data_IF_507780963073
#
_entry.id   IF_507780963073
#
_cell.length_a   1.000
_cell.length_b   1.000
_cell.length_c   1.000
_cell.angle_alpha   90.00
_cell.angle_beta   90.00
_cell.angle_gamma   90.00
#
_symmetry.space_group_name_H-M   'P 1'
#
loop_
_entity.id
_entity.type
_entity.pdbx_description
1 polymer ?
#
# COMPACT_ATOMS: atom_id res chain seq x y z
N UNK A 1 -72.45 -49.44 4.18
CA UNK A 1 -72.08 -48.73 5.90
C UNK A 1 -72.34 -49.06 6.74
N UNK A 2 -70.97 -49.22 7.54
CA UNK A 2 -71.00 -49.39 9.10
C UNK A 2 -68.98 -49.51 8.52
N UNK A 3 -67.87 -49.17 9.50
CA UNK A 3 -67.67 -48.99 11.18
C UNK A 3 -67.01 -48.17 10.94
N UNK A 4 -67.10 -47.15 12.15
CA UNK A 4 -65.80 -46.97 13.14
C UNK A 4 -65.28 -47.53 13.58
N UNK A 5 -63.77 -46.87 13.85
CA UNK A 5 -63.07 -47.36 15.27
C UNK A 5 -61.58 -46.62 14.73
N UNK A 6 -61.27 -45.78 15.80
CA UNK A 6 -59.67 -45.03 15.75
C UNK A 6 -59.06 -45.84 16.58
N UNK A 7 -57.84 -45.55 16.05
CA UNK A 7 -56.32 -45.49 17.33
C UNK A 7 -55.31 -44.73 17.05
N UNK A 8 -54.82 -44.37 17.88
CA UNK A 8 -54.00 -43.18 17.77
C UNK A 8 -52.22 -43.58 17.73
N UNK A 9 -51.69 -43.27 16.79
CA UNK A 9 -49.98 -43.18 16.58
C UNK A 9 -49.91 -41.65 17.29
N UNK A 10 -49.21 -41.21 18.16
CA UNK A 10 -48.90 -40.16 19.07
C UNK A 10 -46.91 -39.82 18.50
N UNK A 11 -46.99 -39.63 17.45
CA UNK A 11 -45.17 -38.99 17.36
C UNK A 11 -45.14 -38.23 17.88
N UNK A 12 -43.80 -38.24 18.60
CA UNK A 12 -43.18 -37.38 19.16
C UNK A 12 -42.45 -35.99 18.36
N UNK A 13 -43.48 -34.98 18.35
CA UNK A 13 -42.26 -33.95 17.32
C UNK A 13 -40.93 -33.37 18.25
N UNK A 14 -40.24 -33.96 18.56
CA UNK A 14 -39.29 -33.01 19.11
C UNK A 14 -38.74 -32.15 18.38
N UNK A 15 -38.14 -30.79 18.61
CA UNK A 15 -38.16 -29.78 17.87
C UNK A 15 -36.55 -29.96 18.16
N UNK A 16 -36.17 -30.31 16.93
CA UNK A 16 -34.67 -30.41 16.58
C UNK A 16 -34.35 -28.98 16.83
N UNK A 17 -34.34 -28.41 18.26
CA UNK A 17 -33.50 -26.94 18.29
C UNK A 17 -32.11 -27.07 17.79
N UNK A 18 -32.43 -26.67 16.58
CA UNK A 18 -30.76 -26.20 15.82
C UNK A 18 -30.36 -25.04 16.56
N UNK A 19 -29.30 -24.98 17.67
CA UNK A 19 -28.86 -24.23 18.49
C UNK A 19 -27.73 -23.52 17.31
N UNK A 20 -28.19 -22.67 16.93
CA UNK A 20 -26.94 -21.43 16.07
C UNK A 20 -26.32 -21.37 17.00
N UNK A 21 -25.41 -21.68 17.10
CA UNK A 21 -24.20 -20.78 17.69
C UNK A 21 -23.70 -20.38 17.35
N UNK A 22 -24.20 -18.81 17.37
CA UNK A 22 -23.70 -17.56 17.04
C UNK A 22 -22.04 -17.64 17.33
N UNK A 23 -21.17 -17.88 16.26
CA UNK A 23 -19.44 -18.24 16.34
C UNK A 23 -19.45 -16.37 16.98
N UNK A 24 -19.21 -16.60 18.06
CA UNK A 24 -18.99 -15.38 18.51
C UNK A 24 -17.14 -15.08 18.07
N UNK A 25 -16.67 -14.35 17.31
CA UNK A 25 -15.51 -14.35 16.54
C UNK A 25 -14.71 -14.16 18.34
N UNK A 26 -13.77 -15.22 18.65
CA UNK A 26 -13.57 -15.53 19.67
C UNK A 26 -11.71 -14.85 19.23
N UNK A 27 -11.85 -13.62 19.40
CA UNK A 27 -10.57 -12.26 19.81
C UNK A 27 -9.81 -13.26 20.59
N UNK A 28 -9.19 -14.39 20.24
CA UNK A 28 -8.49 -15.89 20.74
C UNK A 28 -6.93 -15.23 20.97
N UNK A 29 -6.87 -15.57 22.46
CA UNK A 29 -5.78 -15.23 23.05
C UNK A 29 -4.16 -16.03 22.20
N UNK A 30 -4.14 -15.87 20.69
CA UNK A 30 -3.20 -16.77 20.32
C UNK A 30 -2.60 -16.16 18.48
N UNK A 31 -3.45 -14.93 18.56
CA UNK A 31 -2.45 -14.07 17.37
C UNK A 31 -1.79 -12.80 18.18
N UNK A 32 -0.65 -12.10 17.98
CA UNK A 32 0.02 -10.85 18.23
C UNK A 32 -0.93 -9.89 16.90
N UNK A 33 -1.47 -9.23 17.33
CA UNK A 33 -1.82 -8.34 16.69
C UNK A 33 -0.38 -7.32 15.92
N UNK A 34 0.57 -7.50 16.28
CA UNK A 34 1.89 -6.96 15.91
C UNK A 34 2.58 -7.72 14.62
N UNK A 35 3.33 -6.55 13.90
CA UNK A 35 3.95 -6.77 12.67
C UNK A 35 5.14 -6.44 12.63
N UNK A 36 6.48 -6.62 12.96
CA UNK A 36 7.27 -6.00 13.73
C UNK A 36 7.05 -5.27 14.74
N UNK A 37 7.11 -4.04 14.52
CA UNK A 37 7.09 -2.92 15.67
C UNK A 37 5.92 -2.24 15.34
N UNK A 38 4.89 -3.11 14.60
CA UNK A 38 3.54 -1.68 13.89
C UNK A 38 2.77 -2.81 14.74
N UNK A 39 1.50 -2.21 16.04
CA UNK A 39 0.54 -2.60 15.94
C UNK A 39 -0.67 -2.00 14.66
N UNK A 40 -1.62 -3.55 14.77
CA UNK A 40 -2.66 -3.78 13.66
C UNK A 40 -3.82 -4.19 14.67
N UNK A 41 -4.82 -3.29 13.95
CA UNK A 41 -5.80 -3.01 14.83
C UNK A 41 -7.19 -2.96 13.51
N UNK A 42 -8.11 -3.10 14.05
CA UNK A 42 -9.73 -2.67 12.75
C UNK A 42 -9.46 -1.06 12.35
N UNK A 43 -9.39 -0.84 11.19
CA UNK A 43 -10.25 -2.06 10.02
C UNK A 43 -8.57 -3.20 9.07
N UNK A 44 -7.38 -2.93 9.74
CA UNK A 44 -6.38 -3.89 8.99
C UNK A 44 -6.82 -5.26 9.59
N UNK A 45 -6.27 -6.21 8.74
CA UNK A 45 -6.33 -7.33 9.36
C UNK A 45 -5.33 -7.87 8.31
N UNK A 46 -4.36 -8.91 8.40
CA UNK A 46 -3.67 -10.10 8.18
C UNK A 46 -3.76 -11.79 8.44
N UNK A 47 -3.31 -12.65 7.75
CA UNK A 47 -3.19 -13.80 7.85
C UNK A 47 -1.61 -13.90 8.78
N UNK A 48 -1.85 -14.26 9.72
CA UNK A 48 -0.69 -15.24 10.50
C UNK A 48 0.25 -16.21 9.52
N UNK A 49 1.32 -16.20 8.52
CA UNK A 49 1.79 -16.97 7.84
C UNK A 49 1.56 -18.65 8.89
N UNK A 50 2.28 -18.72 9.77
CA UNK A 50 2.88 -20.20 10.87
C UNK A 50 1.74 -20.74 11.18
N UNK A 51 0.64 -19.79 11.42
CA UNK A 51 -0.46 -20.44 12.41
C UNK A 51 -1.80 -20.85 11.15
N UNK A 52 -1.84 -20.05 10.16
CA UNK A 52 -2.93 -19.42 9.51
C UNK A 52 -4.28 -19.28 9.55
N UNK A 53 -3.91 -18.41 11.17
CA UNK A 53 -4.80 -17.47 11.88
C UNK A 53 -5.31 -16.35 11.23
N UNK A 54 -6.41 -15.48 11.31
CA UNK A 54 -6.35 -14.32 10.60
C UNK A 54 -6.55 -13.58 12.13
N UNK A 55 -5.74 -12.15 11.87
CA UNK A 55 -5.50 -11.44 13.15
C UNK A 55 -5.96 -10.31 12.25
N UNK A 56 -6.97 -9.50 13.67
CA UNK A 56 -7.75 -8.26 13.21
C UNK A 56 -9.27 -9.16 12.76
N UNK A 57 -10.23 -8.24 12.28
CA UNK A 57 -11.18 -8.84 11.59
C UNK A 57 -11.31 -8.37 10.24
N UNK A 58 -11.34 -9.94 9.57
CA UNK A 58 -11.46 -9.81 8.20
C UNK A 58 -12.45 -9.49 6.71
N UNK A 59 -13.06 -8.48 7.58
CA UNK A 59 -14.46 -7.91 7.05
C UNK A 59 -14.33 -6.82 6.04
N UNK A 60 -13.01 -6.66 6.06
CA UNK A 60 -12.90 -5.53 4.65
C UNK A 60 -11.51 -6.02 3.58
N UNK A 61 -11.90 -6.61 2.70
CA UNK A 61 -10.46 -7.51 1.94
C UNK A 61 -9.28 -6.06 1.42
N UNK A 62 -9.65 -4.86 1.01
CA UNK A 62 -8.59 -3.62 0.84
C UNK A 62 -8.21 -3.62 1.87
N UNK A 63 -8.26 -3.78 3.18
CA UNK A 63 -7.11 -3.37 4.49
C UNK A 63 -6.85 -4.95 4.88
N UNK A 64 -7.08 -5.83 3.78
CA UNK A 64 -5.69 -6.72 4.30
C UNK A 64 -4.48 -6.65 3.74
N UNK A 65 -3.35 -6.88 4.80
CA UNK A 65 -1.79 -6.78 4.88
C UNK A 65 -1.49 -8.07 4.81
N UNK A 66 -0.18 -8.06 4.45
CA UNK A 66 0.86 -8.94 4.55
C UNK A 66 1.80 -8.60 5.91
N UNK A 67 2.13 -9.92 6.60
CA UNK A 67 3.07 -9.79 7.28
C UNK A 67 4.40 -10.47 7.25
N UNK A 68 5.51 -10.02 6.41
CA UNK A 68 6.52 -10.89 5.91
C UNK A 68 7.57 -10.92 6.88
N UNK A 69 8.11 -11.32 7.10
CA UNK A 69 8.94 -12.51 7.69
C UNK A 69 9.08 -11.72 9.21
N UNK A 70 7.51 -11.15 9.84
CA UNK A 70 7.44 -10.45 11.00
C UNK A 70 8.30 -8.91 11.22
N UNK A 71 8.53 -8.46 9.63
CA UNK A 71 9.63 -7.05 9.98
C UNK A 71 8.57 -6.10 10.00
N UNK A 72 7.67 -6.12 8.98
CA UNK A 72 7.02 -4.94 8.63
C UNK A 72 5.46 -5.17 8.05
N UNK A 73 4.47 -4.55 8.33
CA UNK A 73 3.08 -4.70 7.74
C UNK A 73 3.37 -4.32 6.03
N UNK A 74 2.95 -5.32 5.22
CA UNK A 74 3.01 -4.61 3.59
C UNK A 74 1.63 -4.54 3.40
N UNK A 75 1.23 -3.34 2.76
CA UNK A 75 0.33 -2.75 1.79
C UNK A 75 0.32 -3.48 0.37
N UNK A 76 -0.54 -4.40 -0.20
CA UNK A 76 -0.01 -5.16 -1.49
C UNK A 76 -0.10 -3.73 -2.01
N UNK A 77 0.49 -4.08 -3.61
CA UNK A 77 -0.36 -2.93 -4.76
C UNK A 77 -1.45 -3.32 -5.04
N UNK A 78 -2.59 -2.71 -5.71
CA UNK A 78 -3.22 -3.08 -6.74
C UNK A 78 -3.15 -3.11 -8.00
N UNK A 79 -1.86 -3.15 -8.59
CA UNK A 79 -1.69 -3.46 -9.96
C UNK A 79 -0.54 -5.04 -9.45
N UNK A 80 -0.94 -6.10 -10.18
CA UNK A 80 -0.68 -7.46 -9.85
C UNK A 80 0.93 -7.56 -9.75
N UNK A 81 1.65 -8.26 -9.51
CA UNK A 81 3.17 -8.57 -9.42
C UNK A 81 3.79 -6.90 -9.47
N UNK A 82 2.99 -6.02 -8.78
CA UNK A 82 3.92 -4.88 -8.32
C UNK A 82 4.20 -4.81 -6.84
N UNK A 83 4.92 -3.96 -6.92
CA UNK A 83 5.29 -4.21 -5.44
C UNK A 83 4.90 -3.01 -4.66
N UNK A 84 4.50 -3.63 -3.41
CA UNK A 84 3.48 -2.73 -2.67
C UNK A 84 4.11 -1.47 -1.83
N UNK A 85 3.49 -1.25 -0.63
CA UNK A 85 4.09 -0.09 0.04
C UNK A 85 4.46 -1.04 1.75
N UNK A 86 5.66 -0.91 2.16
CA UNK A 86 5.83 -1.02 3.41
C UNK A 86 5.50 0.10 4.55
N UNK A 87 4.82 -0.47 5.89
CA UNK A 87 3.75 0.35 6.34
C UNK A 87 4.96 0.67 7.46
N UNK A 88 5.61 1.61 7.62
CA UNK A 88 6.51 2.29 9.20
C UNK A 88 5.63 2.41 9.91
N UNK A 89 4.27 3.10 10.20
CA UNK A 89 3.72 3.72 11.22
C UNK A 89 2.10 3.95 10.97
N UNK A 90 1.27 3.74 11.63
CA UNK A 90 -0.28 3.32 11.71
C UNK A 90 -0.71 4.65 12.68
N UNK A 91 -1.46 5.62 12.25
CA UNK A 91 -2.15 6.78 13.06
C UNK A 91 -3.48 5.98 12.82
N UNK A 92 -4.48 5.77 13.69
CA UNK A 92 -5.70 5.11 13.72
C UNK A 92 -6.43 6.60 13.67
N UNK A 93 -6.42 7.27 14.68
CA UNK A 93 -6.90 8.61 15.03
C UNK A 93 -6.88 9.66 13.51
N UNK A 94 -5.75 9.80 13.33
CA UNK A 94 -5.55 10.65 11.64
C UNK A 94 -5.75 9.66 10.26
N UNK A 95 -6.34 8.56 10.56
CA UNK A 95 -6.73 7.95 9.91
C UNK A 95 -5.57 7.83 8.29
N UNK A 96 -4.28 7.41 8.69
CA UNK A 96 -2.96 7.74 7.94
C UNK A 96 -2.12 6.59 8.18
N UNK A 97 -1.69 6.49 7.02
CA UNK A 97 -0.54 5.26 7.11
C UNK A 97 0.85 6.26 6.91
N UNK A 98 2.08 5.75 7.68
CA UNK A 98 3.38 6.64 7.10
C UNK A 98 3.75 5.05 6.37
N UNK A 99 4.05 5.33 5.08
CA UNK A 99 4.64 3.83 4.08
C UNK A 99 6.02 4.76 3.33
N UNK A 100 6.69 3.13 2.63
CA UNK A 100 7.43 3.37 2.16
C UNK A 100 7.47 2.67 0.74
N UNK A 101 7.66 3.04 -0.65
CA UNK A 101 6.85 2.72 -1.62
C UNK A 101 8.68 1.86 -2.23
N UNK A 102 7.93 0.45 -2.04
CA UNK A 102 8.99 -0.31 -1.72
C UNK A 102 10.15 -0.95 -3.36
N UNK A 103 8.80 -0.47 -4.47
CA UNK A 103 9.62 -0.17 -5.92
C UNK A 103 10.27 1.15 -6.11
N UNK A 104 9.96 2.12 -5.62
CA UNK A 104 10.70 3.11 -5.80
C UNK A 104 12.38 3.01 -4.72
N UNK A 105 12.18 2.48 -3.85
CA UNK A 105 13.21 1.99 -2.71
C UNK A 105 14.21 0.87 -3.73
N UNK A 106 13.73 0.22 -4.55
CA UNK A 106 14.34 -0.48 -5.34
C UNK A 106 15.31 -0.44 -6.54
N UNK A 107 15.38 1.01 -6.59
CA UNK A 107 16.22 2.28 -7.01
C UNK A 107 17.40 2.35 -6.74
N UNK A 108 17.78 2.52 -5.59
CA UNK A 108 18.55 2.95 -4.93
C UNK A 108 19.28 2.19 -3.99
N UNK A 109 18.37 0.80 -4.35
CA UNK A 109 19.53 -0.04 -3.62
C UNK A 109 19.48 -1.85 -4.18
N UNK A 110 20.76 -2.32 -3.96
CA UNK A 110 20.20 -3.95 -4.13
C UNK A 110 19.55 -4.88 -3.57
N UNK A 111 18.46 -5.13 -3.35
CA UNK A 111 18.47 -6.83 -2.20
C UNK A 111 18.88 -7.83 -2.50
N UNK A 112 19.48 -8.46 -1.44
CA UNK A 112 20.46 -9.33 -1.53
C UNK A 112 20.43 -10.45 -2.29
N UNK A 113 18.97 -10.63 -2.69
CA UNK A 113 18.34 -12.17 -3.26
C UNK A 113 17.42 -12.53 -3.79
N UNK A 114 17.03 -11.43 -4.84
CA UNK A 114 15.81 -12.04 -5.40
C UNK A 114 15.48 -10.55 -6.49
N UNK A 115 15.26 -11.01 -7.89
CA UNK A 115 14.85 -10.20 -8.82
C UNK A 115 15.96 -9.71 -9.73
N UNK A 116 16.15 -10.35 -10.93
CA UNK A 116 16.83 -9.82 -11.89
C UNK A 116 16.11 -8.94 -12.95
N UNK A 117 14.96 -7.88 -12.32
CA UNK A 117 14.05 -7.33 -13.04
C UNK A 117 14.02 -5.74 -12.55
N UNK A 118 14.50 -4.73 -13.72
CA UNK A 118 14.18 -3.67 -13.46
C UNK A 118 12.69 -3.32 -14.32
N UNK A 119 12.00 -4.19 -13.45
CA UNK A 119 10.33 -4.15 -14.45
C UNK A 119 9.94 -2.60 -14.42
N UNK A 120 9.34 -2.12 -15.30
CA UNK A 120 8.54 -1.13 -15.39
C UNK A 120 8.07 -0.42 -14.04
N UNK A 121 9.01 1.44 -13.74
CA UNK A 121 8.55 1.64 -13.01
C UNK A 121 7.57 2.04 -12.64
N UNK A 122 6.60 2.48 -12.30
CA UNK A 122 5.29 3.26 -12.42
C UNK A 122 5.21 4.52 -11.44
N UNK A 123 4.26 5.61 -11.80
CA UNK A 123 3.71 5.89 -10.73
C UNK A 123 2.77 5.75 -9.55
N UNK A 124 3.22 5.93 -8.44
CA UNK A 124 3.62 5.42 -7.47
C UNK A 124 1.43 5.73 -7.29
N UNK A 125 0.96 6.37 -7.47
CA UNK A 125 -0.69 6.40 -7.22
C UNK A 125 -0.89 5.41 -8.77
N UNK A 126 -0.26 5.10 -9.52
CA UNK A 126 -0.86 3.89 -10.34
C UNK A 126 -1.03 2.29 -9.22
N UNK A 127 -0.45 2.68 -8.14
CA UNK A 127 -0.15 0.98 -7.72
C UNK A 127 -1.56 1.22 -6.82
N UNK A 128 -1.69 2.41 -6.31
CA UNK A 128 -2.46 2.03 -5.27
C UNK A 128 -4.17 1.89 -5.34
N UNK A 129 -4.52 1.30 -4.21
CA UNK A 129 -5.67 0.79 -4.36
C UNK A 129 -6.12 1.82 -3.68
N UNK A 130 -8.54 1.74 -3.61
CA UNK A 130 -8.91 2.02 -2.87
C UNK A 130 -9.35 1.12 -1.77
N UNK A 131 -9.71 1.73 -0.71
CA UNK A 131 -9.73 3.15 0.31
C UNK A 131 -9.08 3.61 0.21
N UNK A 132 -7.34 3.74 0.09
CA UNK A 132 -6.33 4.49 0.04
C UNK A 132 -6.20 5.32 -0.83
N UNK A 133 -5.71 6.76 -0.34
CA UNK A 133 -5.43 7.80 -0.91
C UNK A 133 -4.08 8.55 -0.64
N UNK A 134 -3.24 9.43 -1.47
CA UNK A 134 -2.16 9.51 -1.08
C UNK A 134 -2.37 11.14 -0.11
N UNK A 135 -1.95 11.46 1.04
CA UNK A 135 -2.02 12.77 1.88
C UNK A 135 -1.47 14.13 1.02
N UNK A 136 -2.60 14.96 0.97
CA UNK A 136 -2.42 16.02 0.54
C UNK A 136 -1.05 16.84 1.31
N UNK A 137 -0.39 16.44 2.19
CA UNK A 137 0.91 17.34 3.12
C UNK A 137 1.92 16.56 2.30
N UNK A 138 1.89 15.51 1.50
CA UNK A 138 3.00 15.21 1.00
C UNK A 138 2.99 16.33 -0.54
N UNK A 139 4.73 16.31 -0.52
CA UNK A 139 4.88 17.06 -2.15
C UNK A 139 5.31 15.51 -3.17
N UNK A 140 5.72 15.86 -3.85
CA UNK A 140 6.01 15.01 -4.89
C UNK A 140 7.72 15.50 -5.57
N UNK A 141 7.85 14.11 -5.54
CA UNK A 141 9.01 13.90 -6.19
C UNK A 141 9.26 13.16 -7.71
N UNK A 142 9.94 14.09 -8.80
CA UNK A 142 9.70 12.99 -9.95
C UNK A 142 11.02 12.76 -10.36
N UNK A 143 10.94 11.50 -10.43
CA UNK A 143 12.52 11.11 -11.36
C UNK A 143 12.28 11.13 -13.02
N UNK A 144 13.42 11.85 -13.79
CA UNK A 144 13.37 11.48 -14.88
C UNK A 144 14.12 10.58 -15.93
N UNK A 145 13.85 9.53 -16.81
CA UNK A 145 14.68 9.30 -17.45
C UNK A 145 14.71 9.81 -19.07
N UNK A 146 15.73 10.33 -19.10
CA UNK A 146 15.50 11.31 -20.71
C UNK A 146 16.95 10.35 -21.93
N UNK A 147 16.20 10.68 -23.10
CA UNK A 147 17.26 10.70 -23.90
C UNK A 147 18.53 11.60 -23.78
N UNK A 148 19.84 11.24 -24.78
CA UNK A 148 20.99 11.81 -24.34
C UNK A 148 20.68 13.11 -24.51
N UNK A 149 20.28 13.43 -25.75
CA UNK A 149 20.06 15.08 -26.82
C UNK A 149 19.00 15.78 -25.53
N UNK A 150 18.41 15.24 -24.66
CA UNK A 150 17.08 15.83 -23.70
C UNK A 150 17.81 16.22 -22.65
N UNK A 151 18.61 15.01 -22.22
CA UNK A 151 19.86 15.57 -21.15
C UNK A 151 20.97 16.17 -20.63
N UNK A 152 20.84 16.91 -21.80
CA UNK A 152 21.90 17.92 -22.17
C UNK A 152 20.84 19.63 -22.00
N UNK A 153 19.46 19.69 -22.46
CA UNK A 153 18.82 20.19 -22.13
C UNK A 153 18.49 20.83 -20.49
N UNK A 154 17.94 19.42 -19.70
CA UNK A 154 17.87 18.63 -18.60
C UNK A 154 19.14 19.52 -17.28
N UNK A 155 20.00 19.06 -17.81
CA UNK A 155 21.28 19.78 -17.20
C UNK A 155 21.27 21.27 -17.22
N UNK A 156 20.87 22.51 -18.03
CA UNK A 156 20.97 23.62 -18.05
C UNK A 156 19.66 24.19 -16.70
N UNK A 157 17.79 23.12 -16.45
CA UNK A 157 16.82 23.42 -15.53
C UNK A 157 17.99 23.57 -14.35
N UNK A 158 16.83 25.14 -13.80
CA UNK A 158 17.82 25.23 -12.11
C UNK A 158 17.37 24.27 -11.38
N UNK A 159 16.13 23.55 -11.58
CA UNK A 159 15.04 23.22 -10.33
C UNK A 159 15.29 21.68 -10.65
N UNK A 160 16.19 20.99 -11.49
CA UNK A 160 16.82 19.74 -11.67
C UNK A 160 18.13 19.45 -11.45
N UNK A 161 18.10 18.04 -10.73
CA UNK A 161 19.64 17.60 -10.34
C UNK A 161 19.45 16.28 -10.82
N UNK A 162 20.84 15.87 -11.38
CA UNK A 162 21.09 15.04 -12.40
C UNK A 162 21.44 13.86 -10.67
N UNK A 163 20.65 12.88 -11.11
CA UNK A 163 20.60 11.60 -10.38
C UNK A 163 22.39 10.83 -10.22
N UNK A 164 22.56 10.46 -9.14
CA UNK A 164 23.81 9.88 -8.51
C UNK A 164 23.81 8.45 -8.51
N UNK A 165 22.50 7.48 -7.92
CA UNK A 165 22.67 6.54 -7.58
C UNK A 165 20.95 6.15 -8.05
N UNK A 166 20.92 5.60 -9.25
CA UNK A 166 19.72 4.94 -9.97
C UNK A 166 19.69 3.75 -10.56
N UNK A 167 19.16 2.78 -10.47
CA UNK A 167 19.48 1.35 -10.74
C UNK A 167 18.73 1.45 -12.22
N UNK A 168 18.77 0.80 -13.07
CA UNK A 168 17.58 0.73 -14.18
C UNK A 168 17.63 1.28 -15.05
N UNK A 169 18.54 2.59 -14.68
CA UNK A 169 18.56 3.90 -16.04
C UNK A 169 19.83 4.09 -15.67
N UNK A 170 20.39 5.07 -17.24
CA UNK A 170 21.55 5.35 -17.15
C UNK A 170 21.44 6.93 -16.32
N UNK A 171 22.17 6.63 -15.36
CA UNK A 171 22.62 8.16 -14.64
C UNK A 171 23.14 9.34 -15.16
N UNK A 172 23.81 9.45 -16.09
CA UNK A 172 24.16 10.56 -16.75
C UNK A 172 22.73 11.03 -17.76
N UNK A 173 22.00 10.51 -17.98
CA UNK A 173 20.48 11.05 -18.41
C UNK A 173 19.63 11.05 -17.18
N UNK A 174 19.52 11.21 -16.48
CA UNK A 174 18.81 10.64 -15.20
C UNK A 174 19.01 11.88 -13.88
N UNK A 175 17.68 12.75 -14.06
CA UNK A 175 17.77 13.74 -13.05
C UNK A 175 16.38 13.57 -12.21
N UNK A 176 16.44 14.71 -11.33
CA UNK A 176 15.45 14.40 -10.22
C UNK A 176 14.46 15.79 -9.95
N UNK A 177 13.33 16.26 -9.91
CA UNK A 177 12.92 17.61 -9.10
C UNK A 177 12.18 17.52 -7.96
N UNK A 178 12.20 17.98 -7.02
CA UNK A 178 11.48 17.69 -5.73
C UNK A 178 10.95 19.19 -5.17
N UNK A 179 10.12 18.63 -4.37
CA UNK A 179 9.27 19.69 -3.73
C UNK A 179 8.24 20.25 -4.29
N UNK A 180 7.45 19.74 -5.57
CA UNK A 180 6.63 19.92 -6.18
C UNK A 180 5.30 19.80 -5.49
N UNK A 181 4.29 20.82 -5.22
CA UNK A 181 2.75 20.27 -4.73
C UNK A 181 2.07 19.34 -5.10
N UNK A 182 1.81 18.46 -4.26
CA UNK A 182 0.84 17.01 -4.35
C UNK A 182 -0.55 17.64 -5.79
N UNK A 183 -0.40 17.28 -6.78
CA UNK A 183 -2.06 17.12 -7.39
C UNK A 183 -2.97 16.16 -7.01
N UNK A 184 -3.84 16.35 -6.21
CA UNK A 184 -5.01 15.48 -6.34
C UNK A 184 -5.97 14.67 -7.82
N UNK A 185 -5.82 15.48 -9.00
CA UNK A 185 -6.29 15.08 -10.00
C UNK A 185 -5.19 14.19 -10.65
N UNK A 186 -3.81 13.89 -10.44
CA UNK A 186 -3.10 12.80 -11.27
C UNK A 186 -2.53 13.39 -12.55
N UNK A 187 -3.00 14.66 -12.80
CA UNK A 187 -2.53 15.00 -14.28
C UNK A 187 -0.73 15.85 -14.21
N UNK A 188 -0.42 14.55 -14.42
CA UNK A 188 1.01 14.55 -14.67
C UNK A 188 1.58 14.91 -15.82
N UNK A 189 0.40 15.82 -16.70
CA UNK A 189 1.44 16.20 -18.24
C UNK A 189 2.17 17.60 -18.19
N UNK A 190 1.76 18.37 -16.83
CA UNK A 190 2.78 19.71 -16.42
C UNK A 190 4.08 19.13 -15.89
N UNK A 191 4.04 18.15 -16.01
CA UNK A 191 5.62 17.25 -15.66
C UNK A 191 6.37 16.99 -16.88
N UNK A 192 5.94 17.08 -17.75
CA UNK A 192 5.81 15.97 -19.01
C UNK A 192 7.65 17.26 -19.55
N UNK A 193 8.24 16.61 -19.76
CA UNK A 193 9.87 17.53 -20.41
C UNK A 193 10.10 16.68 -21.64
N UNK A 194 10.64 16.92 -22.84
CA UNK A 194 10.67 16.92 -24.04
C UNK A 194 11.42 15.61 -24.21
N UNK A 195 11.28 14.47 -24.59
CA UNK A 195 11.99 13.40 -24.66
C UNK A 195 12.51 12.84 -23.24
N UNK A 196 11.99 13.16 -21.97
CA UNK A 196 12.19 12.55 -20.64
C UNK A 196 10.72 11.61 -20.26
N UNK A 197 10.96 10.40 -19.74
CA UNK A 197 9.88 9.87 -19.19
C UNK A 197 9.73 10.00 -17.63
N UNK A 198 8.63 10.97 -17.53
CA UNK A 198 8.89 11.32 -15.82
C UNK A 198 8.46 10.16 -14.92
N UNK A 199 8.67 9.87 -13.44
CA UNK A 199 7.90 8.77 -12.92
C UNK A 199 7.74 9.89 -11.49
N UNK A 200 6.33 10.11 -11.07
CA UNK A 200 6.65 10.23 -10.18
C UNK A 200 5.98 9.92 -8.48
N UNK A 201 6.60 10.18 -7.34
CA UNK A 201 6.05 9.69 -6.20
C UNK A 201 5.78 10.77 -4.96
N UNK A 202 4.85 10.38 -4.37
CA UNK A 202 5.18 10.73 -2.66
C UNK A 202 5.99 10.90 -2.06
N UNK A 203 6.47 12.33 -1.23
CA UNK A 203 7.44 12.26 -0.36
C UNK A 203 7.00 13.02 0.87
N UNK A 204 7.60 12.63 1.63
CA UNK A 204 6.86 13.57 3.10
C UNK A 204 7.98 14.65 2.88
N UNK A 205 7.52 16.21 3.56
CA UNK A 205 8.37 17.19 3.26
C UNK A 205 9.20 17.28 4.67
N UNK A 206 10.81 17.50 4.54
CA UNK A 206 11.35 17.93 5.92
C UNK A 206 11.71 18.74 5.66
N UNK A 207 11.17 20.07 5.82
CA UNK A 207 11.83 21.36 5.81
C UNK A 207 11.65 21.76 4.12
N UNK A 208 12.62 22.54 3.71
CA UNK A 208 13.26 22.40 2.28
C UNK A 208 13.27 21.18 1.63
N UNK A 209 12.35 20.57 1.11
CA UNK A 209 12.23 19.65 0.20
C UNK A 209 13.79 19.70 -0.97
N UNK A 210 14.67 19.14 -0.93
CA UNK A 210 15.72 19.20 -1.59
C UNK A 210 15.95 18.22 -2.83
N UNK A 211 16.03 18.37 -3.37
CA UNK A 211 16.70 16.98 -4.47
C UNK A 211 17.49 16.17 -4.51
N UNK A 212 18.50 17.17 -4.36
CA UNK A 212 19.84 16.58 -3.72
C UNK A 212 19.71 15.40 -2.95
N UNK A 213 18.64 15.42 -1.89
CA UNK A 213 18.57 14.84 -0.94
C UNK A 213 17.58 13.31 -1.20
N UNK A 214 16.91 13.39 -2.49
CA UNK A 214 15.96 12.18 -3.40
C UNK A 214 15.89 10.84 -2.78
N UNK A 215 17.38 10.29 -2.06
CA UNK A 215 17.51 9.42 -1.88
C UNK A 215 16.90 9.08 -0.15
N UNK A 216 17.27 9.97 0.41
CA UNK A 216 16.66 9.91 1.99
C UNK A 216 14.69 9.88 1.50
N UNK A 217 14.41 10.92 0.74
CA UNK A 217 13.22 11.21 1.01
C UNK A 217 12.26 10.22 0.53
N UNK A 218 13.08 9.57 -0.75
CA UNK A 218 12.79 8.09 -0.74
C UNK A 218 12.22 7.17 0.24
N UNK A 219 13.29 6.77 1.09
CA UNK A 219 13.88 6.24 2.40
C UNK A 219 12.95 6.48 3.49
N UNK A 220 12.57 8.03 3.36
CA UNK A 220 11.79 8.54 4.60
C UNK A 220 10.49 8.40 4.29
N UNK A 221 9.82 8.46 3.52
CA UNK A 221 8.37 7.57 2.72
C UNK A 221 7.26 8.64 2.49
N UNK A 222 6.11 8.41 2.68
CA UNK A 222 5.26 9.32 2.50
C UNK A 222 3.74 8.73 3.64
N UNK A 223 3.17 10.01 3.61
CA UNK A 223 1.46 9.91 4.18
C UNK A 223 0.32 9.24 3.33
N UNK A 224 0.15 7.89 3.55
CA UNK A 224 -1.46 7.93 2.64
C UNK A 224 -2.65 8.00 3.57
N UNK A 225 -3.99 8.22 3.69
CA UNK A 225 -4.88 8.52 4.21
C UNK A 225 -5.67 7.13 3.68
N UNK A 226 -6.64 6.93 4.48
CA UNK A 226 -7.70 6.22 3.93
C UNK A 226 -8.72 6.34 4.67
N UNK A 227 -10.36 6.02 3.65
CA UNK A 227 -11.91 5.78 3.85
C UNK A 227 -12.25 4.64 5.02
N UNK A 228 -13.08 4.55 5.93
CA UNK A 228 -13.81 3.63 6.17
C UNK A 228 -15.11 3.71 4.79
N UNK A 229 -15.59 2.47 4.23
CA UNK A 229 -16.63 2.60 3.85
C UNK A 229 -18.28 3.03 4.74
N UNK A 230 -18.83 3.83 4.14
CA UNK A 230 -20.10 4.07 4.84
C UNK A 230 -20.36 2.78 5.07
N UNK A 231 -21.13 3.32 6.90
CA UNK A 231 -22.00 1.87 7.09
C UNK A 231 -22.97 1.39 6.29
N UNK A 232 -23.31 0.32 6.04
CA UNK A 232 -24.12 -0.28 5.38
C UNK A 232 -25.37 -0.36 6.18
N UNK A 233 -26.22 0.18 5.29
CA UNK A 233 -27.74 0.11 5.84
C UNK A 233 -28.69 -1.25 6.03
#
# INVERSE_FOLDING_TARGET
MHVRFQILVWAWCLPLMLAVTAAEEQQGEGCSAKCGAVTISNPFWFTDLETGRSCGSPRLPDFQLTCLNNSYPLLPSSVPYKHGFAILNISYGERSLHVIDLGKLQLLHDEPNNFNSCLPIWNTSAKLGRPFKISPVNQELILYNCTEKAAAAARREKELVQAKAMRCVNTSNAFVRAGVPYDPTGSYSGYALEDCAPIVLPVLPSGETNASHYERLIQSGFLLKWELPPPGK
#
